data_IF_922538423129
#
_entry.id   IF_922538423129
#
_cell.length_a   1.000
_cell.length_b   1.000
_cell.length_c   1.000
_cell.angle_alpha   90.00
_cell.angle_beta   90.00
_cell.angle_gamma   90.00
#
_symmetry.space_group_name_H-M   'P 1'
#
loop_
_entity.id
_entity.type
_entity.pdbx_description
1 polymer ?
#
# COMPACT_ATOMS: atom_id res chain seq x y z
N UNK A 1 16.72 6.58 27.88
CA UNK A 1 17.86 6.71 26.82
C UNK A 1 16.60 6.60 25.49
N UNK A 2 16.87 7.85 24.34
CA UNK A 2 16.41 7.91 23.16
C UNK A 2 16.55 6.44 22.49
N UNK A 3 15.21 6.31 22.42
CA UNK A 3 14.87 4.77 21.21
C UNK A 3 15.22 5.35 19.60
N UNK A 4 15.24 4.25 18.98
CA UNK A 4 15.13 4.57 17.58
C UNK A 4 14.28 3.33 16.98
N UNK A 5 13.37 4.20 15.64
CA UNK A 5 13.01 2.62 14.71
C UNK A 5 13.75 1.56 13.66
N UNK A 6 13.56 0.77 13.51
CA UNK A 6 14.09 -0.20 12.97
C UNK A 6 14.56 0.60 11.62
N UNK A 7 15.58 0.57 10.98
CA UNK A 7 15.89 0.86 9.47
C UNK A 7 14.97 0.80 8.45
N UNK A 8 14.53 -0.43 8.70
CA UNK A 8 14.09 -1.05 7.56
C UNK A 8 12.28 -0.49 7.78
N UNK A 9 11.91 -0.68 8.83
CA UNK A 9 10.43 -0.07 8.85
C UNK A 9 10.03 1.66 8.65
N UNK A 10 11.57 2.57 8.89
CA UNK A 10 11.24 3.24 8.31
C UNK A 10 11.13 3.55 6.78
N UNK A 11 11.86 2.24 6.19
CA UNK A 11 11.82 2.41 4.47
C UNK A 11 10.22 2.50 4.73
N UNK A 12 10.08 1.14 4.75
CA UNK A 12 8.30 0.82 4.72
C UNK A 12 7.37 1.72 4.97
N UNK A 13 7.78 2.53 6.33
CA UNK A 13 6.17 3.94 6.35
C UNK A 13 6.90 4.33 4.87
N UNK A 14 8.09 5.01 4.67
CA UNK A 14 8.19 6.44 3.64
C UNK A 14 7.56 5.55 2.35
N UNK A 15 7.67 4.45 1.96
CA UNK A 15 7.18 3.98 1.00
C UNK A 15 5.93 3.69 0.50
N UNK A 16 5.04 3.33 2.16
CA UNK A 16 3.92 3.49 2.25
C UNK A 16 3.23 4.99 2.05
N UNK A 17 3.85 5.97 2.81
CA UNK A 17 3.50 7.16 2.35
C UNK A 17 3.49 7.74 1.21
N UNK A 18 4.56 7.71 0.42
CA UNK A 18 4.19 7.57 -1.09
C UNK A 18 3.44 6.98 -1.62
N UNK A 19 3.21 5.66 -1.22
CA UNK A 19 1.87 5.03 -2.04
C UNK A 19 0.86 5.50 -1.88
N UNK A 20 0.65 6.07 -0.61
CA UNK A 20 -0.82 6.68 -0.23
C UNK A 20 -0.81 8.02 0.55
N UNK A 21 -0.09 9.17 -0.17
CA UNK A 21 0.23 10.77 0.53
C UNK A 21 -0.97 11.23 1.15
N UNK A 22 -2.29 10.35 0.89
CA UNK A 22 -3.44 10.85 1.44
C UNK A 22 -3.99 10.16 2.98
N UNK A 23 -3.16 8.89 3.08
CA UNK A 23 -4.04 8.27 4.45
C UNK A 23 -4.00 8.73 5.72
N UNK A 24 -4.78 7.99 6.52
CA UNK A 24 -5.02 8.24 7.59
C UNK A 24 -4.13 7.74 8.11
N UNK A 25 -3.34 8.25 9.19
CA UNK A 25 -2.06 7.92 10.03
C UNK A 25 -2.91 7.58 11.35
N UNK A 26 -4.30 7.22 11.90
CA UNK A 26 -4.78 7.58 13.20
C UNK A 26 -4.22 6.16 14.31
N UNK A 27 -3.85 4.84 13.45
CA UNK A 27 -3.53 3.41 13.90
C UNK A 27 -1.73 3.80 13.68
N UNK A 28 -1.60 4.38 13.22
CA UNK A 28 -0.29 4.35 12.90
C UNK A 28 0.46 4.54 14.40
N UNK A 29 1.31 3.58 14.40
CA UNK A 29 2.33 3.08 15.84
C UNK A 29 3.64 2.58 15.83
N UNK A 30 4.44 2.57 16.38
CA UNK A 30 5.46 2.87 16.45
C UNK A 30 6.05 1.92 18.22
N UNK A 31 5.89 2.92 18.81
CA UNK A 31 6.30 2.30 20.39
C UNK A 31 4.86 1.66 20.98
N UNK A 32 4.99 0.90 21.70
CA UNK A 32 4.03 0.26 23.34
C UNK A 32 3.67 1.46 23.90
N UNK A 33 2.60 1.57 24.49
CA UNK A 33 2.41 2.09 25.88
C UNK A 33 3.01 1.82 26.89
N UNK A 34 2.97 2.72 28.24
CA UNK A 34 3.11 2.27 29.29
C UNK A 34 2.86 0.62 29.89
N UNK A 35 1.78 0.29 29.80
CA UNK A 35 1.09 -0.80 29.86
C UNK A 35 1.99 -1.98 28.97
N UNK A 36 1.97 -1.98 27.62
CA UNK A 36 2.72 -2.44 26.62
C UNK A 36 4.25 -2.86 26.98
N UNK A 37 4.87 -1.68 27.86
CA UNK A 37 6.64 -1.86 28.27
C UNK A 37 6.92 -2.78 29.49
N UNK A 38 5.38 -3.49 29.96
CA UNK A 38 5.45 -4.91 30.95
C UNK A 38 5.47 -5.81 30.49
N UNK A 39 5.66 -5.87 28.94
CA UNK A 39 5.74 -7.44 28.67
C UNK A 39 6.22 -7.87 27.13
N UNK A 40 7.00 -8.58 26.75
CA UNK A 40 8.05 -8.98 25.72
C UNK A 40 7.03 -8.73 24.75
N UNK A 41 7.47 -7.56 24.03
CA UNK A 41 7.01 -6.85 22.48
C UNK A 41 7.84 -6.14 21.66
N UNK A 42 7.82 -6.20 20.44
CA UNK A 42 8.78 -5.98 19.46
C UNK A 42 8.19 -4.21 18.84
N UNK A 43 7.58 -4.07 19.91
CA UNK A 43 6.88 -2.20 20.19
C UNK A 43 7.73 -1.87 21.16
N UNK A 44 8.46 -2.73 22.05
CA UNK A 44 9.23 -2.26 23.01
C UNK A 44 10.94 -2.33 22.52
N UNK A 45 11.57 -0.78 22.77
CA UNK A 45 13.05 -0.92 22.57
C UNK A 45 13.73 -2.65 22.55
N UNK A 46 14.49 -3.23 21.72
CA UNK A 46 15.35 -4.22 22.44
C UNK A 46 16.86 -3.39 22.90
N UNK A 47 17.53 -4.67 23.49
CA UNK A 47 18.85 -4.10 24.09
C UNK A 47 19.90 -3.22 23.51
N UNK A 48 19.14 -2.90 22.33
CA UNK A 48 20.20 -1.77 21.57
C UNK A 48 19.33 -0.95 21.36
N UNK A 49 18.43 -0.67 22.13
CA UNK A 49 17.42 0.55 22.33
C UNK A 49 16.82 1.03 20.68
N UNK A 50 16.47 -0.26 20.08
CA UNK A 50 15.67 0.08 18.60
C UNK A 50 14.31 -1.12 18.56
N UNK A 51 13.09 -0.33 18.41
CA UNK A 51 11.99 -0.67 18.92
C UNK A 51 11.77 -1.61 16.56
N UNK A 52 11.42 -2.61 16.86
CA UNK A 52 11.49 -3.86 16.00
C UNK A 52 10.01 -4.46 15.36
N UNK A 53 9.10 -3.00 15.71
CA UNK A 53 7.53 -3.64 15.16
C UNK A 53 7.38 -2.01 14.87
N UNK A 54 5.98 -1.99 14.20
CA UNK A 54 5.49 -0.91 13.62
C UNK A 54 3.65 -1.24 12.72
N UNK A 55 2.86 -0.50 13.39
CA UNK A 55 1.52 -0.64 12.73
C UNK A 55 1.47 0.15 12.06
N UNK A 56 0.94 0.05 10.93
CA UNK A 56 -0.19 0.99 9.90
C UNK A 56 -1.44 0.46 9.77
N UNK A 57 -1.54 2.07 9.66
CA UNK A 57 -3.42 2.10 9.50
C UNK A 57 -3.77 1.32 8.22
N UNK A 58 -4.90 0.75 8.31
CA UNK A 58 -6.16 0.65 7.00
C UNK A 58 -6.60 1.71 6.78
N UNK A 59 -6.64 2.28 5.65
CA UNK A 59 -7.49 3.60 4.92
C UNK A 59 -7.29 3.22 3.42
N UNK A 60 -7.92 2.60 2.98
CA UNK A 60 -8.56 1.72 1.69
C UNK A 60 -8.93 3.08 0.79
N UNK A 61 -9.32 3.76 1.03
CA UNK A 61 -9.91 5.26 0.81
C UNK A 61 -8.79 6.93 0.97
N UNK A 62 -7.83 6.67 1.18
CA UNK A 62 -6.23 7.35 1.41
C UNK A 62 -5.62 6.71 0.48
N UNK A 63 -5.74 5.50 -0.11
CA UNK A 63 -4.64 4.99 -0.90
C UNK A 63 -4.05 3.20 -0.13
N UNK A 64 -4.14 3.26 0.92
CA UNK A 64 -3.07 2.38 1.71
C UNK A 64 -4.35 1.47 2.63
N UNK A 65 -4.20 0.16 1.28
CA UNK A 65 -4.94 -0.60 1.57
C UNK A 65 -3.83 -1.98 2.30
N UNK A 66 -4.02 -2.18 3.48
CA UNK A 66 -3.02 -3.20 4.62
C UNK A 66 -3.41 -4.59 3.71
N UNK A 67 -5.01 -4.60 3.12
CA UNK A 67 -4.49 -6.55 2.61
C UNK A 67 -3.98 -6.93 1.25
N UNK A 68 -4.19 -5.19 0.61
CA UNK A 68 -2.84 -5.70 -0.50
C UNK A 68 -1.51 -5.21 -0.09
N UNK A 69 -1.06 -4.47 0.91
CA UNK A 69 0.31 -4.23 1.36
C UNK A 69 0.25 -5.60 2.00
N UNK A 70 -0.19 -6.13 2.93
CA UNK A 70 -0.01 -7.36 3.57
C UNK A 70 0.57 -8.50 2.81
N UNK A 71 -0.65 -8.67 1.66
CA UNK A 71 -0.08 -10.00 1.00
C UNK A 71 1.26 -9.67 -0.19
N UNK A 72 1.43 -8.37 -0.53
CA UNK A 72 2.28 -8.48 -0.74
C UNK A 72 3.72 -8.26 0.07
N UNK A 73 3.62 -7.76 1.22
CA UNK A 73 4.99 -8.15 2.23
C UNK A 73 5.41 -9.39 2.44
N UNK A 74 4.61 -10.08 2.42
CA UNK A 74 4.26 -11.63 2.60
C UNK A 74 5.26 -12.28 1.23
N UNK A 75 4.22 -12.61 0.24
CA UNK A 75 5.38 -12.63 -1.41
C UNK A 75 6.32 -12.01 -1.42
N UNK A 76 6.86 -10.64 -1.36
CA UNK A 76 8.07 -10.28 -1.90
C UNK A 76 9.15 -11.26 -0.72
N UNK A 77 8.43 -11.46 0.70
CA UNK A 77 9.72 -11.66 1.96
C UNK A 77 11.12 -11.37 2.27
N UNK A 78 10.05 -9.82 1.79
CA UNK A 78 11.65 -8.76 2.64
C UNK A 78 12.81 -9.16 3.93
N UNK A 79 14.35 -8.91 3.40
CA UNK A 79 15.09 -10.08 4.08
C UNK A 79 14.70 -9.26 5.69
N UNK A 80 14.61 -8.24 6.23
CA UNK A 80 13.96 -7.93 7.22
C UNK A 80 12.71 -8.19 8.35
N UNK A 81 12.24 -8.83 7.09
CA UNK A 81 10.98 -9.11 8.26
C UNK A 81 10.54 -10.67 8.35
N UNK A 82 10.21 -10.04 9.76
CA UNK A 82 10.03 -11.24 11.16
C UNK A 82 8.36 -11.90 10.63
N UNK A 83 7.53 -11.08 10.64
CA UNK A 83 6.13 -11.16 10.77
C UNK A 83 5.21 -10.30 10.71
N UNK A 84 3.93 -10.31 9.76
CA UNK A 84 2.77 -9.48 9.46
C UNK A 84 1.60 -10.42 10.66
N UNK A 85 0.90 -8.92 10.88
CA UNK A 85 -0.69 -9.44 11.41
C UNK A 85 -1.36 -9.12 10.35
N UNK A 86 -2.47 -9.42 10.55
CA UNK A 86 -3.25 -8.75 9.24
C UNK A 86 -5.18 -9.09 9.64
N UNK A 87 -5.60 -8.68 9.34
CA UNK A 87 -7.34 -8.98 10.16
C UNK A 87 -7.34 -10.49 10.49
N UNK A 88 -7.02 -10.62 11.88
CA UNK A 88 -7.11 -12.05 12.42
C UNK A 88 -6.22 -12.86 12.10
N UNK A 89 -5.07 -12.77 10.78
CA UNK A 89 -4.15 -13.59 10.41
C UNK A 89 -2.60 -13.24 10.87
N UNK A 90 -1.84 -14.14 11.05
CA UNK A 90 -0.61 -14.37 10.97
C UNK A 90 -0.16 -14.75 9.91
N UNK A 91 1.25 -14.20 9.38
CA UNK A 91 2.24 -14.92 8.44
C UNK A 91 3.71 -14.64 9.52
N UNK A 92 4.63 -15.35 9.27
CA UNK A 92 5.77 -15.15 9.50
C UNK A 92 6.99 -16.14 8.68
N UNK A 93 7.69 -15.32 8.46
CA UNK A 93 9.16 -15.71 7.87
C UNK A 93 9.62 -17.17 7.72
N UNK A 94 9.73 -17.52 9.43
CA UNK A 94 10.36 -18.91 9.46
C UNK A 94 9.45 -19.88 9.22
N UNK A 95 8.09 -19.78 8.95
CA UNK A 95 6.53 -20.89 8.56
C UNK A 95 6.32 -20.13 7.45
N UNK A 96 6.78 -19.84 6.65
CA UNK A 96 6.31 -19.59 4.77
C UNK A 96 5.72 -20.19 4.16
N UNK A 97 6.26 -21.81 4.19
CA UNK A 97 5.32 -22.29 4.14
C UNK A 97 4.12 -22.83 4.15
N UNK A 98 3.51 -22.34 5.43
CA UNK A 98 2.16 -22.83 6.31
C UNK A 98 1.32 -21.45 5.61
N UNK A 99 1.73 -20.49 4.90
CA UNK A 99 1.10 -19.02 4.52
C UNK A 99 0.41 -18.41 5.79
N UNK A 100 -1.14 -18.11 5.97
CA UNK A 100 -1.33 -17.40 6.61
C UNK A 100 -2.28 -18.31 7.80
N UNK A 101 -2.00 -17.99 8.81
CA UNK A 101 -2.58 -18.71 9.66
C UNK A 101 -3.92 -17.82 10.82
N UNK A 102 -4.46 -18.70 11.41
CA UNK A 102 -5.44 -18.07 12.64
C UNK A 102 -4.58 -17.45 14.11
N UNK A 103 -4.95 -15.84 13.86
CA UNK A 103 -4.02 -14.66 15.30
C UNK A 103 -5.08 -14.96 15.95
N UNK A 104 -4.62 -15.20 17.02
CA UNK A 104 -5.65 -15.18 18.13
C UNK A 104 -5.65 -13.99 19.29
N UNK A 105 -4.73 -13.15 19.12
CA UNK A 105 -4.45 -12.31 20.17
C UNK A 105 -5.71 -11.04 20.40
N UNK A 106 -5.82 -9.99 21.48
CA UNK A 106 -6.84 -9.73 21.83
C UNK A 106 -7.29 -8.20 20.56
N UNK A 107 -6.06 -7.52 19.82
CA UNK A 107 -6.51 -6.95 18.75
C UNK A 107 -6.40 -7.86 17.60
N UNK A 108 -7.79 -7.57 17.03
CA UNK A 108 -7.84 -8.56 15.60
C UNK A 108 -7.03 -8.07 14.30
N UNK A 109 -6.43 -6.98 15.17
CA UNK A 109 -5.82 -6.04 13.92
C UNK A 109 -6.81 -5.54 12.08
N UNK A 110 -7.51 -5.64 12.14
CA UNK A 110 -8.63 -4.97 11.45
C UNK A 110 -8.95 -3.51 10.45
N UNK A 111 -8.12 -2.53 11.48
CA UNK A 111 -8.07 -0.91 11.09
C UNK A 111 -6.06 -1.31 11.02
N UNK A 112 -5.49 -1.81 11.46
CA UNK A 112 -4.19 -1.64 10.67
C UNK A 112 -3.36 -2.75 10.91
N UNK A 113 -1.93 -3.01 10.07
CA UNK A 113 -1.65 -3.65 9.74
C UNK A 113 -0.09 -4.24 10.33
N UNK A 114 0.12 -4.92 11.26
CA UNK A 114 1.17 -5.03 12.27
C UNK A 114 2.74 -5.80 11.54
N UNK A 115 4.24 -5.14 11.55
CA UNK A 115 4.62 -5.74 10.66
C UNK A 115 5.68 -5.78 12.16
N UNK A 116 6.65 -6.94 12.01
CA UNK A 116 7.93 -6.91 12.81
C UNK A 116 8.66 -7.36 11.82
N UNK A 117 9.91 -7.12 12.50
CA UNK A 117 11.44 -7.21 11.89
C UNK A 117 12.49 -8.10 12.64
N UNK A 118 13.81 -8.39 11.94
CA UNK A 118 14.82 -9.25 12.65
C UNK A 118 14.18 -10.57 13.11
N UNK A 119 14.92 -10.96 14.00
CA UNK A 119 14.74 -12.42 14.58
C UNK A 119 15.14 -12.54 16.07
N UNK A 120 15.01 -13.54 16.59
CA UNK A 120 14.53 -13.87 17.95
C UNK A 120 13.18 -13.88 18.32
N UNK A 121 13.43 -13.95 19.88
CA UNK A 121 12.20 -13.16 20.48
C UNK A 121 11.65 -12.15 20.62
N UNK A 122 10.13 -11.82 20.54
CA UNK A 122 9.59 -10.61 20.70
C UNK A 122 10.23 -9.64 21.76
N UNK A 123 10.80 -8.01 21.23
CA UNK A 123 11.67 -7.15 22.68
C UNK A 123 12.96 -7.76 22.95
N UNK A 124 13.55 -8.37 21.89
CA UNK A 124 14.63 -9.37 21.86
C UNK A 124 15.22 -9.41 20.55
N UNK A 125 14.92 -8.79 19.89
CA UNK A 125 14.55 -8.50 18.46
C UNK A 125 16.07 -8.57 18.01
N UNK A 126 17.15 -9.05 17.32
CA UNK A 126 18.28 -8.63 16.26
C UNK A 126 17.97 -8.37 15.19
N UNK A 127 19.55 -8.47 14.51
CA UNK A 127 19.60 -8.35 12.99
C UNK A 127 18.58 -9.41 12.12
N UNK A 128 18.22 -9.06 10.99
CA UNK A 128 18.51 -8.02 10.11
C UNK A 128 17.69 -6.93 10.09
N UNK A 129 17.04 -6.45 11.01
CA UNK A 129 16.32 -5.22 11.05
C UNK A 129 16.19 -3.92 10.64
N UNK A 130 17.20 -4.00 10.44
CA UNK A 130 18.10 -2.33 9.79
C UNK A 130 18.27 -3.02 8.22
N UNK A 131 18.17 -4.02 7.63
CA UNK A 131 18.05 -3.77 6.14
C UNK A 131 17.17 -2.70 5.33
N UNK A 132 17.75 -2.12 4.87
CA UNK A 132 17.39 -0.99 4.21
C UNK A 132 16.93 -1.04 2.31
N UNK A 133 17.03 -2.19 2.30
CA UNK A 133 16.61 -2.22 0.59
C UNK A 133 15.19 -1.91 0.58
N UNK A 134 14.68 -1.13 -0.38
CA UNK A 134 13.45 -1.35 -0.83
C UNK A 134 11.99 -2.41 -0.63
N UNK A 135 10.91 -1.94 0.32
CA UNK A 135 10.33 -3.16 0.21
C UNK A 135 9.37 -3.02 -1.17
N UNK A 136 9.33 -2.23 -1.87
CA UNK A 136 9.21 -2.21 -3.08
C UNK A 136 7.34 -1.67 -2.98
N UNK A 137 7.17 -1.25 -1.92
CA UNK A 137 5.89 -0.92 -2.11
C UNK A 137 5.36 0.44 -3.15
N UNK A 138 6.38 1.48 -2.67
CA UNK A 138 6.24 2.56 -3.82
C UNK A 138 6.44 1.83 -5.03
N UNK A 139 7.19 0.76 -5.35
CA UNK A 139 7.33 0.34 -6.70
C UNK A 139 5.71 -0.11 -7.54
N UNK A 140 5.52 -0.76 -6.81
CA UNK A 140 4.11 -1.42 -6.75
C UNK A 140 2.86 -0.33 -6.75
N UNK A 141 3.02 0.09 -5.37
CA UNK A 141 1.92 0.56 -5.35
C UNK A 141 1.78 2.40 -4.84
N UNK A 142 3.05 2.88 -5.52
CA UNK A 142 3.77 4.33 -5.44
C UNK A 142 2.52 5.29 -6.16
N UNK A 143 2.14 4.83 -7.50
CA UNK A 143 1.18 5.45 -8.17
C UNK A 143 0.18 6.01 -7.17
N UNK A 144 0.00 7.71 -7.38
CA UNK A 144 -1.26 8.24 -7.45
C UNK A 144 -2.14 7.78 -9.08
N UNK A 145 -2.99 6.82 -7.96
CA UNK A 145 -3.23 5.80 -9.51
C UNK A 145 -4.27 6.64 -11.08
N UNK A 146 -3.51 6.66 -12.03
CA UNK A 146 -4.36 7.21 -13.17
C UNK A 146 -3.77 8.48 -13.33
N UNK A 147 -3.77 9.24 -12.46
CA UNK A 147 -3.50 10.97 -12.63
C UNK A 147 -1.96 11.43 -12.86
N UNK A 148 -2.16 11.90 -14.16
CA UNK A 148 -0.86 12.59 -14.72
C UNK A 148 -0.32 10.96 -16.14
N UNK A 149 -1.19 9.98 -16.13
CA UNK A 149 -0.80 9.12 -17.23
C UNK A 149 -0.92 10.09 -18.28
N UNK A 150 -0.10 9.85 -19.18
CA UNK A 150 -0.40 10.27 -21.10
C UNK A 150 -0.09 9.32 -21.91
N UNK A 151 -0.43 9.76 -23.10
CA UNK A 151 -0.37 8.81 -24.28
C UNK A 151 0.89 8.78 -24.97
N UNK A 152 1.42 7.69 -24.56
CA UNK A 152 2.59 6.64 -24.68
C UNK A 152 3.46 6.10 -23.51
N UNK A 153 2.53 6.33 -22.66
CA UNK A 153 2.61 5.92 -21.49
C UNK A 153 2.37 4.16 -21.73
N UNK A 154 3.28 3.31 -20.61
CA UNK A 154 2.65 1.93 -20.88
C UNK A 154 3.27 1.22 -19.27
N UNK A 155 2.55 0.27 -19.72
CA UNK A 155 2.21 -0.71 -18.17
C UNK A 155 0.57 -1.18 -17.30
N UNK A 156 1.17 -1.74 -16.23
CA UNK A 156 -0.09 -1.60 -15.72
C UNK A 156 -1.12 -1.09 -15.46
N UNK A 157 -0.19 0.34 -14.84
CA UNK A 157 -1.11 1.77 -15.18
C UNK A 157 -2.31 1.97 -16.01
N UNK A 158 -1.68 1.69 -17.29
CA UNK A 158 -2.65 1.94 -18.48
C UNK A 158 -3.44 0.99 -18.75
N UNK A 159 -3.49 -0.56 -18.12
CA UNK A 159 -4.50 -1.78 -18.22
C UNK A 159 -5.39 -0.96 -16.88
N UNK A 160 -5.36 -0.15 -15.77
CA UNK A 160 -5.85 0.43 -15.11
C UNK A 160 -7.01 1.64 -15.13
N UNK A 161 -6.66 2.22 -16.16
CA UNK A 161 -7.22 3.19 -16.89
C UNK A 161 -8.17 2.91 -17.52
N UNK A 162 -7.27 1.88 -18.61
CA UNK A 162 -8.23 1.15 -19.64
C UNK A 162 -9.64 0.20 -19.21
N UNK A 163 -9.09 -0.71 -18.21
CA UNK A 163 -10.07 -1.36 -17.31
C UNK A 163 -11.45 -0.57 -16.79
N UNK A 164 -10.82 0.40 -15.97
CA UNK A 164 -11.72 1.53 -15.53
C UNK A 164 -12.86 2.54 -16.26
N UNK A 165 -12.23 2.87 -17.80
CA UNK A 165 -12.96 3.42 -18.54
C UNK A 165 -13.77 2.37 -19.25
N UNK A 166 -13.78 1.03 -19.11
CA UNK A 166 -14.59 0.32 -19.82
C UNK A 166 -15.82 -0.11 -19.20
N UNK A 167 -15.50 -0.30 -17.45
CA UNK A 167 -16.40 -0.32 -16.66
C UNK A 167 -16.86 0.88 -16.55
N UNK A 168 -16.79 2.07 -16.94
CA UNK A 168 -17.50 3.26 -16.83
C UNK A 168 -18.15 3.31 -18.34
N UNK A 169 -18.18 2.42 -19.29
CA UNK A 169 -18.93 2.48 -20.40
C UNK A 169 -18.19 3.49 -21.61
N UNK A 170 -16.74 3.24 -21.36
CA UNK A 170 -16.31 4.54 -22.70
C UNK A 170 -15.17 3.26 -22.82
N UNK A 171 -15.22 2.27 -24.12
CA UNK A 171 -14.16 2.03 -24.80
C UNK A 171 -12.69 1.79 -24.64
N UNK A 172 -11.84 1.74 -24.29
CA UNK A 172 -10.39 2.22 -24.61
C UNK A 172 -9.89 1.23 -25.85
N UNK A 173 -10.27 0.25 -26.74
CA UNK A 173 -9.85 -0.80 -26.80
C UNK A 173 -9.21 -1.54 -26.32
N UNK A 174 -8.40 -2.31 -27.04
CA UNK A 174 -7.57 -3.79 -26.17
C UNK A 174 -7.30 -3.06 -24.56
N UNK A 175 -6.82 -4.11 -23.64
CA UNK A 175 -6.58 -3.68 -22.01
C UNK A 175 -5.29 -4.57 -21.84
N UNK A 176 -4.65 -3.79 -23.13
CA UNK A 176 -2.81 -4.05 -23.78
C UNK A 176 -2.15 -3.81 -22.28
N UNK A 177 -2.36 -2.51 -21.78
CA UNK A 177 -1.85 -1.40 -21.10
C UNK A 177 -0.79 -0.52 -21.87
N UNK A 178 -1.07 -0.50 -23.12
CA UNK A 178 -0.44 0.82 -24.20
C UNK A 178 -1.50 1.87 -24.04
N UNK A 179 -0.71 3.34 -23.65
CA UNK A 179 -1.69 4.56 -23.69
C UNK A 179 -1.44 5.50 -25.28
N UNK A 180 -2.58 4.20 -26.14
CA UNK A 180 -2.70 4.49 -27.55
C UNK A 180 -3.29 5.64 -28.10
N UNK A 181 -3.87 5.76 -28.91
CA UNK A 181 -4.94 6.62 -30.02
C UNK A 181 -5.86 5.87 -29.23
N UNK A 182 -6.97 4.61 -28.89
CA UNK A 182 -8.03 4.64 -28.46
C UNK A 182 -8.37 4.83 -27.15
N UNK A 183 -7.25 4.71 -25.97
CA UNK A 183 -7.12 4.89 -24.88
C UNK A 183 -7.63 6.43 -24.70
N UNK A 184 -6.48 7.59 -25.55
CA UNK A 184 -7.00 8.93 -25.62
C UNK A 184 -8.22 9.32 -25.78
N UNK A 185 -8.91 8.55 -26.96
CA UNK A 185 -10.34 8.53 -27.28
C UNK A 185 -11.42 8.51 -26.35
N UNK A 186 -11.07 7.21 -25.73
CA UNK A 186 -11.91 6.87 -24.17
C UNK A 186 -11.81 7.98 -23.50
N UNK A 187 -11.19 8.60 -22.51
CA UNK A 187 -10.65 9.50 -21.82
C UNK A 187 -11.30 10.38 -22.45
N UNK A 188 -11.03 10.86 -23.82
CA UNK A 188 -11.48 12.28 -24.17
C UNK A 188 -13.15 12.13 -24.11
N UNK A 189 -13.99 11.17 -24.61
CA UNK A 189 -15.03 10.62 -24.91
C UNK A 189 -15.57 10.83 -23.46
N UNK A 190 -15.45 10.20 -22.70
CA UNK A 190 -15.38 10.31 -21.15
C UNK A 190 -15.69 11.67 -20.38
N UNK A 191 -14.38 12.50 -21.03
CA UNK A 191 -14.44 13.65 -20.40
C UNK A 191 -15.60 14.72 -20.63
N UNK A 192 -15.64 14.41 -22.34
CA UNK A 192 -16.88 15.82 -22.91
C UNK A 192 -18.72 14.78 -22.36
N UNK A 193 -18.72 13.61 -21.81
CA UNK A 193 -19.41 13.14 -21.22
C UNK A 193 -19.73 13.79 -19.81
N UNK A 194 -18.88 14.25 -19.02
CA UNK A 194 -18.99 14.78 -17.97
C UNK A 194 -18.82 16.37 -17.78
N UNK A 195 -19.15 16.98 -19.13
CA UNK A 195 -19.13 18.43 -19.19
C UNK A 195 -17.74 19.12 -19.58
N UNK A 196 -16.68 18.45 -20.14
CA UNK A 196 -15.37 18.71 -20.22
C UNK A 196 -15.24 19.83 -21.46
N UNK A 197 -14.87 20.57 -22.26
CA UNK A 197 -14.53 21.19 -23.47
C UNK A 197 -12.91 21.13 -23.76
N UNK A 198 -12.34 19.88 -23.19
CA UNK A 198 -10.79 19.96 -23.61
C UNK A 198 -10.41 19.03 -25.24
N UNK A 199 -9.89 19.73 -25.77
CA UNK A 199 -9.50 19.11 -27.15
C UNK A 199 -8.90 17.61 -27.28
N UNK A 200 -8.42 17.37 -26.33
CA UNK A 200 -7.98 16.31 -26.80
C UNK A 200 -8.03 15.22 -25.04
N UNK A 201 -7.94 13.63 -25.02
CA UNK A 201 -7.74 13.09 -24.10
C UNK A 201 -6.35 12.20 -24.23
N UNK A 202 -4.98 13.19 -24.34
CA UNK A 202 -3.82 12.64 -24.28
C UNK A 202 -3.55 12.56 -23.05
N UNK A 203 -3.66 13.60 -21.85
CA UNK A 203 -2.92 13.73 -21.00
C UNK A 203 -4.60 13.26 -19.70
N UNK A 204 -4.20 12.59 -18.95
CA UNK A 204 -5.21 12.35 -17.62
C UNK A 204 -5.23 12.81 -16.56
N UNK A 205 -5.35 14.31 -16.56
CA UNK A 205 -5.26 15.25 -15.15
C UNK A 205 -6.16 14.80 -14.10
N UNK A 206 -5.94 15.61 -12.84
CA UNK A 206 -6.64 15.24 -11.43
C UNK A 206 -7.79 15.64 -11.97
N UNK A 207 -8.77 16.33 -13.12
CA UNK A 207 -10.04 16.47 -13.19
C UNK A 207 -10.36 15.82 -14.14
N UNK A 208 -9.63 14.69 -15.06
CA UNK A 208 -10.15 13.88 -16.07
C UNK A 208 -10.45 12.37 -14.72
N UNK A 209 -9.93 12.48 -13.86
CA UNK A 209 -10.08 11.59 -12.64
C UNK A 209 -11.42 11.40 -12.04
N UNK A 210 -11.68 12.91 -11.88
CA UNK A 210 -12.80 13.41 -11.00
C UNK A 210 -13.78 13.07 -12.25
N UNK A 211 -14.01 13.59 -13.31
CA UNK A 211 -14.78 13.03 -14.25
C UNK A 211 -14.95 11.71 -14.09
N UNK A 212 -13.76 10.86 -14.63
CA UNK A 212 -13.85 9.33 -14.59
C UNK A 212 -14.72 8.43 -13.41
N UNK A 213 -14.29 8.79 -11.60
CA UNK A 213 -15.13 8.80 -10.90
C UNK A 213 -16.54 8.78 -11.18
N UNK A 214 -16.95 10.37 -11.31
CA UNK A 214 -18.35 10.60 -11.54
C UNK A 214 -19.22 10.03 -12.60
N UNK A 215 -18.65 9.73 -13.46
CA UNK A 215 -19.33 8.54 -14.92
C UNK A 215 -19.08 7.20 -14.38
N UNK A 216 -18.42 6.82 -13.38
CA UNK A 216 -18.51 5.37 -12.76
C UNK A 216 -19.45 5.27 -11.65
N UNK A 217 -19.63 6.43 -11.02
CA UNK A 217 -20.94 6.52 -10.33
C UNK A 217 -22.67 6.87 -10.60
N UNK A 218 -22.86 7.20 -11.62
CA UNK A 218 -24.12 6.99 -12.80
C UNK A 218 -24.21 5.32 -13.83
N UNK A 219 -23.99 4.71 -13.60
CA UNK A 219 -23.56 3.17 -14.10
C UNK A 219 -24.74 2.62 -13.26
N UNK A 220 -25.45 2.71 -12.10
CA UNK A 220 -25.27 2.27 -10.99
C UNK A 220 -26.64 2.97 -11.06
#
# INVERSE_FOLDING_TARGET
>A
MAWRLAGSLGVLRAEIDTAAPGRSTVSDGTIGDDAHQGTASDHNPNGANVVCAADFTHDPGGGADMHQFAEFIRDRNHTAVKYVIWNRRIWSKHRDDEGWRAYGGSNPHTRHMHVSVGVGPDGQSTGPYDVTSPWGIEAKFGGGELIGLKRGDRGDRVKGLQATLRLAGYDPGEVDGDYGADTAAAVLKMRRAEGSDVADGDNFTGWAYAQLMRAMAKQH
#
